data_IF_108474545274
#
_entry.id   IF_108474545274
#
_cell.length_a   1.000
_cell.length_b   1.000
_cell.length_c   1.000
_cell.angle_alpha   90.00
_cell.angle_beta   90.00
_cell.angle_gamma   90.00
#
_symmetry.space_group_name_H-M   'P 1'
#
loop_
_entity.id
_entity.type
_entity.pdbx_description
1 polymer ?
#
# COMPACT_ATOMS: atom_id res chain seq x y z
N UNK A 1 -4.29 37.05 -25.67
CA UNK A 1 -4.77 37.52 -25.96
C UNK A 1 -4.26 36.65 -27.97
N UNK A 2 -3.43 37.09 -28.17
CA UNK A 2 -2.15 36.55 -29.50
C UNK A 2 -1.99 34.97 -29.40
N UNK A 3 -2.15 34.13 -28.24
CA UNK A 3 -1.95 32.81 -28.25
C UNK A 3 -3.16 32.07 -29.30
N UNK A 4 -4.77 32.86 -28.72
CA UNK A 4 -5.74 32.57 -29.36
C UNK A 4 -6.14 32.11 -31.19
N UNK A 5 -5.16 33.57 -31.49
CA UNK A 5 -5.36 33.61 -33.04
C UNK A 5 -4.14 32.80 -33.80
N UNK A 6 -3.00 32.37 -33.22
CA UNK A 6 -1.88 31.68 -33.69
C UNK A 6 -2.56 30.11 -33.47
N UNK A 7 -2.84 29.50 -32.64
CA UNK A 7 -3.70 28.01 -32.37
C UNK A 7 -5.28 28.17 -32.22
N UNK A 8 -6.14 28.81 -33.20
CA UNK A 8 -7.38 28.94 -32.62
C UNK A 8 -7.88 27.57 -33.37
N UNK A 9 -7.26 26.40 -33.48
CA UNK A 9 -8.06 25.66 -34.16
C UNK A 9 -8.05 24.27 -32.82
N UNK A 10 -6.69 24.61 -32.19
CA UNK A 10 -6.54 23.58 -31.13
C UNK A 10 -7.72 24.06 -29.85
N UNK A 11 -7.50 25.33 -29.66
CA UNK A 11 -8.59 25.98 -28.95
C UNK A 11 -10.10 25.70 -28.79
N UNK A 12 -10.77 25.54 -29.99
CA UNK A 12 -11.66 25.02 -30.78
C UNK A 12 -12.01 23.45 -30.22
N UNK A 13 -10.78 22.89 -30.82
CA UNK A 13 -10.83 21.10 -30.68
C UNK A 13 -10.87 20.91 -28.70
N UNK A 14 -10.35 21.74 -28.22
CA UNK A 14 -10.29 22.06 -26.63
C UNK A 14 -11.58 22.19 -26.12
N UNK A 15 -11.81 23.16 -26.64
CA UNK A 15 -13.27 23.67 -26.16
C UNK A 15 -14.54 22.27 -26.40
N UNK A 16 -14.32 21.45 -27.69
CA UNK A 16 -15.31 20.70 -27.80
C UNK A 16 -15.18 19.69 -27.25
N UNK A 17 -13.86 19.27 -26.89
CA UNK A 17 -12.90 17.75 -25.92
C UNK A 17 -13.95 17.72 -24.48
N UNK A 18 -13.64 19.28 -23.82
CA UNK A 18 -13.86 19.51 -22.56
C UNK A 18 -15.66 19.79 -22.64
N UNK A 19 -16.67 19.94 -23.69
CA UNK A 19 -18.41 20.06 -23.66
C UNK A 19 -18.56 18.85 -23.63
N UNK A 20 -17.89 17.69 -24.25
CA UNK A 20 -18.19 16.19 -24.73
C UNK A 20 -17.68 15.21 -23.58
N UNK A 21 -16.64 15.72 -22.59
CA UNK A 21 -16.04 15.54 -21.73
C UNK A 21 -17.12 15.80 -20.32
N UNK A 22 -17.81 16.67 -20.27
CA UNK A 22 -18.60 17.47 -19.55
C UNK A 22 -19.64 16.47 -19.85
N UNK A 23 -20.47 16.74 -21.01
CA UNK A 23 -21.50 15.96 -21.33
C UNK A 23 -21.72 13.88 -20.66
N UNK A 24 -20.59 13.75 -20.93
CA UNK A 24 -20.30 12.31 -20.88
C UNK A 24 -20.37 11.89 -18.94
N UNK A 25 -19.79 13.14 -18.46
CA UNK A 25 -19.64 13.00 -16.64
C UNK A 25 -21.46 13.39 -16.25
N UNK A 26 -21.60 14.11 -17.24
CA UNK A 26 -23.34 14.31 -16.40
C UNK A 26 -23.45 12.92 -16.96
N UNK A 27 -23.76 12.25 -18.19
CA UNK A 27 -24.60 11.18 -18.65
C UNK A 27 -24.46 10.20 -17.35
N UNK A 28 -22.95 10.01 -16.99
CA UNK A 28 -22.60 8.60 -16.22
C UNK A 28 -22.66 9.31 -14.50
N UNK A 29 -23.25 10.03 -14.38
CA UNK A 29 -22.91 11.03 -12.73
C UNK A 29 -23.68 10.24 -12.10
N UNK A 30 -24.73 9.66 -12.34
CA UNK A 30 -25.53 8.58 -11.71
C UNK A 30 -24.62 7.04 -11.39
N UNK A 31 -23.82 6.23 -11.90
CA UNK A 31 -23.05 5.11 -11.73
C UNK A 31 -22.05 6.05 -10.98
N UNK A 32 -21.53 7.35 -11.16
CA UNK A 32 -19.92 7.38 -10.34
C UNK A 32 -20.60 7.46 -8.91
N UNK A 33 -22.13 8.28 -8.67
CA UNK A 33 -22.35 8.10 -7.08
C UNK A 33 -22.29 7.00 -6.67
N UNK A 34 -23.31 6.18 -7.45
CA UNK A 34 -24.02 4.79 -7.03
C UNK A 34 -22.60 4.28 -6.59
N UNK A 35 -21.34 4.04 -7.29
CA UNK A 35 -20.01 3.32 -6.84
C UNK A 35 -19.34 4.07 -5.54
N UNK A 36 -19.68 5.33 -5.65
CA UNK A 36 -18.58 5.87 -4.22
C UNK A 36 -20.00 5.68 -3.15
N UNK A 37 -21.18 5.79 -3.27
CA UNK A 37 -21.82 5.16 -2.22
C UNK A 37 -21.81 4.15 -1.28
N UNK A 38 -21.89 2.61 -2.58
CA UNK A 38 -21.15 1.73 -2.43
C UNK A 38 -19.73 1.20 -1.91
N UNK A 39 -18.41 1.69 -2.41
CA UNK A 39 -17.54 2.23 -2.11
C UNK A 39 -17.04 2.48 -0.53
N UNK A 40 -17.51 3.47 0.06
CA UNK A 40 -18.11 4.62 1.37
C UNK A 40 -18.98 3.34 2.19
N UNK A 41 -19.92 2.61 1.80
CA UNK A 41 -20.74 1.80 2.58
C UNK A 41 -19.61 0.08 2.47
N UNK A 42 -19.01 -0.08 1.67
CA UNK A 42 -17.65 -1.03 2.10
C UNK A 42 -16.59 -0.93 3.12
N UNK A 43 -16.35 0.36 2.90
CA UNK A 43 -15.07 1.19 3.35
C UNK A 43 -15.67 1.69 5.17
N UNK A 44 -16.58 1.62 5.58
CA UNK A 44 -17.03 2.16 7.07
C UNK A 44 -17.27 0.43 7.20
N UNK A 45 -17.23 -0.81 6.67
CA UNK A 45 -17.04 -1.85 6.99
C UNK A 45 -15.49 -2.40 7.39
N UNK A 46 -14.43 -1.57 7.00
CA UNK A 46 -13.35 -1.89 7.19
C UNK A 46 -12.69 -1.60 8.87
N UNK A 47 -12.48 -2.16 9.41
CA UNK A 47 -11.43 -1.66 10.87
C UNK A 47 -9.94 -0.88 10.09
N UNK A 48 -10.38 0.35 10.53
CA UNK A 48 -9.58 1.13 10.28
C UNK A 48 -8.72 1.13 11.54
N UNK A 49 -7.29 0.95 10.86
CA UNK A 49 -6.13 0.71 11.81
C UNK A 49 -5.87 1.91 13.30
N UNK A 50 -6.88 2.82 13.34
CA UNK A 50 -6.85 3.44 14.48
C UNK A 50 -8.05 3.68 14.83
N UNK A 51 -8.68 3.73 15.99
CA UNK A 51 -9.21 4.04 16.69
C UNK A 51 -9.76 5.68 16.81
N UNK A 52 -10.48 6.31 16.35
CA UNK A 52 -10.98 8.00 16.45
C UNK A 52 -11.43 8.08 17.80
N UNK A 53 -11.89 6.87 18.49
CA UNK A 53 -12.82 7.22 19.66
C UNK A 53 -11.31 7.21 20.86
N UNK A 54 -9.98 7.20 20.74
CA UNK A 54 -8.76 7.21 21.72
C UNK A 54 -8.21 7.97 21.12
N UNK A 55 -7.72 8.68 22.50
CA UNK A 55 -6.65 10.06 22.50
C UNK A 55 -5.27 9.30 22.82
N UNK A 56 -4.20 9.76 21.51
CA UNK A 56 -2.45 9.00 22.42
C UNK A 56 -2.21 7.47 21.53
N UNK A 57 -1.11 7.13 22.19
CA UNK A 57 -0.96 6.01 21.34
C UNK A 57 -1.84 4.99 21.50
N UNK A 58 -2.91 4.59 22.65
CA UNK A 58 -3.86 3.78 22.51
C UNK A 58 -4.83 3.64 20.83
N UNK A 59 -4.82 5.08 20.23
CA UNK A 59 -5.42 4.85 18.95
C UNK A 59 -4.86 3.94 17.93
N UNK A 60 -3.24 3.54 17.85
CA UNK A 60 -3.06 2.89 17.69
C UNK A 60 -2.63 1.19 17.65
N UNK A 61 -3.40 0.82 19.11
CA UNK A 61 -3.28 -0.17 19.50
C UNK A 61 -3.23 -1.57 18.07
N UNK A 62 -3.92 -1.46 17.25
CA UNK A 62 -4.53 -2.20 16.69
C UNK A 62 -3.10 -2.59 15.30
N UNK A 63 -2.20 -1.53 15.24
CA UNK A 63 -1.21 -1.40 14.50
C UNK A 63 0.19 -2.23 15.16
N UNK A 64 0.23 -1.92 16.26
CA UNK A 64 1.45 -2.04 17.56
C UNK A 64 1.19 -3.66 17.58
N UNK A 65 -0.29 -3.92 18.30
CA UNK A 65 -0.25 -5.47 18.08
C UNK A 65 0.19 -6.61 17.02
N UNK A 66 0.09 -6.07 15.78
CA UNK A 66 -0.25 -6.73 14.88
C UNK A 66 1.49 -6.68 14.07
N UNK A 67 2.29 -5.11 14.15
CA UNK A 67 3.41 -5.33 14.04
C UNK A 67 4.44 -6.01 15.30
N UNK A 68 3.76 -5.84 16.53
CA UNK A 68 4.99 -6.55 17.80
C UNK A 68 4.70 -7.96 17.07
N UNK A 69 3.77 -8.76 16.84
CA UNK A 69 3.74 -10.05 16.88
C UNK A 69 4.52 -10.52 15.62
N UNK A 70 4.89 -9.17 14.69
CA UNK A 70 5.54 -9.66 12.93
C UNK A 70 7.28 -9.65 13.70
N UNK A 71 7.54 -8.59 14.59
CA UNK A 71 8.94 -8.49 15.10
C UNK A 71 9.40 -9.67 15.67
N UNK A 72 8.42 -10.42 16.95
CA UNK A 72 8.67 -11.43 17.82
C UNK A 72 8.84 -12.26 16.86
N UNK A 73 8.24 -12.90 16.07
CA UNK A 73 8.71 -13.76 15.19
C UNK A 73 9.63 -13.55 14.21
N UNK A 74 9.88 -12.65 13.70
CA UNK A 74 10.77 -12.61 12.54
C UNK A 74 12.58 -12.50 13.31
N UNK A 75 12.30 -12.07 14.67
CA UNK A 75 13.49 -11.80 15.67
C UNK A 75 13.92 -13.79 15.94
N UNK A 76 13.09 -14.45 16.23
CA UNK A 76 12.98 -15.76 16.85
C UNK A 76 13.33 -16.56 15.89
N UNK A 77 12.79 -16.36 14.57
CA UNK A 77 13.50 -16.59 13.00
C UNK A 77 14.72 -16.99 12.61
N UNK A 78 14.93 -14.94 12.86
CA UNK A 78 16.58 -14.72 12.81
C UNK A 78 17.87 -15.65 13.72
N UNK A 79 17.31 -15.31 14.82
CA UNK A 79 18.17 -16.19 16.10
C UNK A 79 18.17 -17.83 15.90
N UNK A 80 17.26 -18.36 15.25
CA UNK A 80 17.16 -19.47 14.87
C UNK A 80 18.37 -20.20 13.77
N UNK A 81 17.94 -19.71 12.35
CA UNK A 81 18.84 -19.30 11.65
C UNK A 81 20.29 -19.40 11.48
N UNK A 82 20.59 -18.14 12.51
CA UNK A 82 21.80 -17.85 13.17
C UNK A 82 22.47 -19.19 13.56
N UNK A 83 21.67 -19.67 14.69
CA UNK A 83 22.28 -20.73 15.40
C UNK A 83 22.41 -21.55 14.72
N UNK A 84 21.87 -22.67 13.47
CA UNK A 84 21.75 -23.23 12.69
C UNK A 84 23.23 -22.71 12.00
N UNK A 85 23.42 -21.89 11.64
CA UNK A 85 24.66 -21.29 10.42
C UNK A 85 25.27 -21.35 11.36
N UNK A 86 25.70 -21.44 12.70
CA UNK A 86 27.03 -21.54 13.62
C UNK A 86 27.28 -22.78 13.62
N UNK A 87 26.24 -23.71 14.31
CA UNK A 87 26.79 -25.51 14.36
C UNK A 87 27.02 -26.14 12.92
N UNK A 88 26.38 -25.56 11.41
CA UNK A 88 26.56 -25.85 10.67
C UNK A 88 28.17 -25.60 10.01
N UNK A 89 28.86 -24.78 10.57
CA UNK A 89 30.18 -24.18 9.95
C UNK A 89 30.86 -24.93 11.04
N UNK A 90 30.95 -25.18 12.34
CA UNK A 90 31.75 -25.74 12.90
C UNK A 90 31.70 -27.37 12.95
N UNK A 91 30.26 -27.91 12.16
CA UNK A 91 29.90 -29.39 11.96
C UNK A 91 31.18 -28.90 10.75
N UNK A 92 31.01 -28.48 9.78
CA UNK A 92 32.01 -28.58 8.35
C UNK A 92 33.57 -28.24 8.76
N UNK A 93 33.84 -27.18 9.75
CA UNK A 93 34.92 -26.75 9.65
C UNK A 93 35.98 -28.12 10.41
N UNK A 94 34.99 -29.31 11.18
CA UNK A 94 35.74 -29.61 11.80
C UNK A 94 35.67 -31.33 10.37
N UNK A 95 34.86 -31.56 9.93
CA UNK A 95 34.74 -33.10 8.93
C UNK A 95 36.01 -32.31 7.84
N UNK A 96 36.12 -30.82 7.69
CA UNK A 96 37.07 -30.77 6.29
C UNK A 96 38.44 -30.86 7.22
N UNK A 97 38.58 -30.50 8.26
CA UNK A 97 40.24 -30.96 8.98
C UNK A 97 40.61 -32.49 9.45
N UNK A 98 39.20 -33.25 9.16
CA UNK A 98 39.53 -34.72 9.52
C UNK A 98 39.86 -35.01 7.92
N UNK A 99 39.40 -34.38 7.09
CA UNK A 99 39.66 -35.01 5.53
C UNK A 99 41.27 -34.44 4.91
N UNK A 100 41.23 -33.72 5.28
CA UNK A 100 42.24 -32.88 4.93
C UNK A 100 43.98 -33.44 6.16
N UNK A 101 43.69 -34.24 6.45
CA UNK A 101 44.34 -34.88 7.58
C UNK A 101 44.97 -36.34 7.39
#
# INVERSE_FOLDING_TARGET
MKYLQEHWFTAIVLAVAAVILLALLVKHAARIRSFFIEVGGELAKCSWPWDPQQTGLKRYKELIDSTTVVVVSTLLLAGFVTASDFVLVKVIGFLTRFHTT
#
